data_IF_132338096734
#
_entry.id   IF_132338096734
#
_cell.length_a   1.000
_cell.length_b   1.000
_cell.length_c   1.000
_cell.angle_alpha   90.00
_cell.angle_beta   90.00
_cell.angle_gamma   90.00
#
_symmetry.space_group_name_H-M   'P 1'
#
loop_
_entity.id
_entity.type
_entity.pdbx_description
1 polymer ?
#
# COMPACT_ATOMS: atom_id res chain seq x y z
N UNK A 1 -26.49 11.24 -2.87
CA UNK A 1 -26.21 11.11 -4.22
C UNK A 1 -27.58 11.29 -5.28
N UNK A 2 -27.58 11.49 -5.72
CA UNK A 2 -29.06 11.86 -6.46
C UNK A 2 -29.45 10.28 -7.39
N UNK A 3 -30.48 10.25 -8.06
CA UNK A 3 -30.57 8.68 -8.39
C UNK A 3 -30.27 8.42 -9.80
N UNK A 4 -30.69 9.20 -10.80
CA UNK A 4 -29.81 8.78 -11.91
C UNK A 4 -28.45 8.48 -11.87
N UNK A 5 -27.63 9.13 -10.93
CA UNK A 5 -25.72 8.47 -10.97
C UNK A 5 -25.45 7.41 -10.09
N UNK A 6 -27.04 6.96 -9.54
CA UNK A 6 -26.82 5.76 -8.33
C UNK A 6 -26.86 4.58 -9.54
N UNK A 7 -27.62 5.22 -10.40
CA UNK A 7 -27.67 3.95 -11.46
C UNK A 7 -26.41 3.75 -12.63
N UNK A 8 -26.36 4.84 -12.88
CA UNK A 8 -25.20 4.88 -13.96
C UNK A 8 -24.20 4.18 -13.04
N UNK A 9 -23.35 4.58 -11.45
CA UNK A 9 -22.37 3.51 -11.13
C UNK A 9 -22.65 2.50 -11.05
N UNK A 10 -23.71 1.67 -10.77
CA UNK A 10 -24.41 0.11 -9.96
C UNK A 10 -24.49 -0.23 -11.75
N UNK A 11 -24.87 0.43 -12.77
CA UNK A 11 -24.72 -0.09 -14.02
C UNK A 11 -23.15 -0.29 -14.59
N UNK A 12 -22.37 0.46 -14.48
CA UNK A 12 -20.76 0.69 -14.37
C UNK A 12 -20.31 -0.62 -13.74
N UNK A 13 -20.37 -0.74 -12.61
CA UNK A 13 -20.05 -1.64 -11.69
C UNK A 13 -20.61 -3.26 -11.79
N UNK A 14 -21.89 -3.04 -12.76
CA UNK A 14 -22.31 -4.55 -12.92
C UNK A 14 -21.52 -5.02 -14.77
N UNK A 15 -21.46 -4.04 -14.86
CA UNK A 15 -20.55 -4.17 -16.54
C UNK A 15 -19.10 -4.76 -15.99
N UNK A 16 -18.61 -3.91 -15.00
CA UNK A 16 -17.20 -3.98 -14.76
C UNK A 16 -17.24 -5.70 -14.56
N UNK A 17 -18.50 -6.07 -13.21
CA UNK A 17 -17.97 -7.45 -12.62
C UNK A 17 -18.67 -8.63 -13.60
N UNK A 18 -18.78 -8.67 -14.90
CA UNK A 18 -19.26 -8.99 -15.77
C UNK A 18 -18.00 -9.92 -16.41
N UNK A 19 -17.40 -8.18 -17.09
CA UNK A 19 -16.00 -8.40 -17.33
C UNK A 19 -15.11 -9.55 -17.00
N UNK A 20 -15.35 -8.98 -15.46
CA UNK A 20 -14.01 -9.66 -14.55
C UNK A 20 -13.28 -11.20 -14.80
N UNK A 21 -13.83 -12.10 -15.30
CA UNK A 21 -13.77 -13.43 -15.85
C UNK A 21 -12.74 -13.42 -16.95
N UNK A 22 -13.34 -12.26 -17.87
CA UNK A 22 -12.92 -12.62 -19.01
C UNK A 22 -11.57 -11.29 -19.48
N UNK A 23 -11.26 -11.25 -18.29
CA UNK A 23 -10.15 -10.13 -17.80
C UNK A 23 -8.44 -10.72 -17.74
N UNK A 24 -7.20 -10.32 -18.24
CA UNK A 24 -6.39 -11.49 -18.52
C UNK A 24 -5.55 -11.41 -16.97
N UNK A 25 -6.18 -11.05 -15.81
CA UNK A 25 -5.45 -11.35 -14.78
C UNK A 25 -4.59 -12.32 -14.72
N UNK A 26 -3.62 -12.16 -14.42
CA UNK A 26 -3.16 -13.34 -13.44
C UNK A 26 -2.26 -13.66 -12.47
N UNK A 27 -2.33 -14.12 -11.29
CA UNK A 27 -1.28 -13.96 -9.91
C UNK A 27 0.26 -14.24 -10.30
N UNK A 28 1.21 -13.19 -9.92
CA UNK A 28 2.72 -14.13 -9.84
C UNK A 28 3.01 -15.41 -8.99
N UNK A 29 4.01 -15.55 -9.38
CA UNK A 29 4.55 -16.68 -9.44
C UNK A 29 5.22 -16.74 -7.75
N UNK A 30 4.72 -17.10 -6.43
CA UNK A 30 5.71 -17.06 -5.35
C UNK A 30 7.03 -17.57 -5.59
N UNK A 31 7.64 -16.55 -4.96
CA UNK A 31 9.64 -17.12 -4.89
C UNK A 31 9.33 -16.82 -3.19
N UNK A 32 9.88 -18.03 -2.64
CA UNK A 32 10.21 -17.62 -0.88
C UNK A 32 11.34 -17.06 -0.73
N UNK A 33 12.39 -17.01 -1.40
CA UNK A 33 13.72 -16.20 -1.03
C UNK A 33 14.73 -15.63 -2.50
N UNK A 34 15.49 -13.94 -2.27
CA UNK A 34 15.69 -13.78 -3.33
C UNK A 34 16.71 -14.38 -3.60
N UNK A 35 17.79 -15.33 -2.72
CA UNK A 35 18.29 -16.30 -3.38
C UNK A 35 17.87 -17.35 -4.67
N UNK A 36 16.76 -17.11 -4.76
CA UNK A 36 15.96 -18.10 -6.27
C UNK A 36 16.17 -17.34 -7.21
N UNK A 37 16.31 -16.29 -7.07
CA UNK A 37 16.23 -15.34 -7.97
C UNK A 37 17.57 -15.68 -9.56
N UNK A 38 18.71 -15.90 -9.55
CA UNK A 38 19.73 -16.31 -10.47
C UNK A 38 19.18 -16.80 -10.80
N UNK A 39 18.47 -18.28 -10.61
CA UNK A 39 18.18 -19.55 -11.73
C UNK A 39 16.86 -18.75 -12.30
N UNK A 40 15.85 -18.36 -11.48
CA UNK A 40 14.91 -18.12 -12.68
C UNK A 40 15.29 -16.76 -13.59
N UNK A 41 16.35 -16.07 -13.65
CA UNK A 41 16.91 -15.10 -14.50
C UNK A 41 17.43 -16.00 -15.88
N UNK A 42 18.63 -17.25 -15.25
CA UNK A 42 18.94 -17.86 -16.55
C UNK A 42 18.02 -18.38 -16.92
N UNK A 43 16.86 -19.17 -16.00
CA UNK A 43 15.78 -20.09 -16.92
C UNK A 43 15.24 -19.43 -18.18
N UNK A 44 15.20 -17.67 -18.09
CA UNK A 44 14.63 -16.94 -18.55
C UNK A 44 15.37 -16.33 -19.48
N UNK A 45 16.96 -16.69 -19.65
CA UNK A 45 17.46 -16.17 -21.02
C UNK A 45 18.13 -14.72 -20.66
N UNK A 46 17.55 -14.07 -19.37
CA UNK A 46 18.27 -12.74 -19.19
C UNK A 46 19.82 -12.64 -18.66
N UNK A 47 20.36 -11.27 -19.64
CA UNK A 47 21.57 -11.46 -19.30
C UNK A 47 22.22 -10.30 -18.12
N UNK A 48 21.29 -9.62 -18.19
CA UNK A 48 21.46 -7.99 -17.09
C UNK A 48 20.56 -7.67 -16.39
N UNK A 49 20.63 -7.61 -14.90
CA UNK A 49 19.70 -6.56 -14.54
C UNK A 49 19.55 -5.53 -13.83
N UNK A 50 18.57 -4.49 -13.70
CA UNK A 50 18.64 -3.80 -13.35
C UNK A 50 18.00 -3.48 -12.04
N UNK A 51 18.37 -3.49 -10.68
CA UNK A 51 17.28 -3.10 -9.75
C UNK A 51 17.34 -1.61 -9.48
N UNK A 52 15.63 -1.79 -9.39
CA UNK A 52 15.24 -0.70 -8.63
C UNK A 52 14.78 -0.38 -7.26
N UNK A 53 15.54 0.18 -6.54
CA UNK A 53 15.08 0.35 -5.03
C UNK A 53 14.88 2.39 -4.69
N UNK A 54 15.17 2.40 -3.28
CA UNK A 54 15.25 3.71 -2.88
C UNK A 54 16.59 3.96 -1.66
N UNK A 55 17.14 5.26 -1.71
CA UNK A 55 17.77 4.77 -0.77
C UNK A 55 18.42 4.38 0.61
N UNK A 56 17.08 4.35 1.16
CA UNK A 56 16.68 4.17 2.43
C UNK A 56 17.17 2.67 2.58
N UNK A 57 16.42 1.57 1.66
CA UNK A 57 16.93 0.22 1.47
C UNK A 57 18.44 -0.09 1.18
N UNK A 58 19.00 0.57 0.43
CA UNK A 58 20.26 0.72 0.22
C UNK A 58 20.91 1.02 1.60
N UNK A 59 20.87 2.08 2.37
CA UNK A 59 21.21 2.42 3.80
C UNK A 59 21.31 1.29 4.31
N UNK A 60 19.90 0.69 4.68
CA UNK A 60 20.33 -0.43 5.77
C UNK A 60 20.49 -1.64 4.91
N UNK A 61 21.03 -2.05 3.75
CA UNK A 61 21.94 -3.06 3.53
C UNK A 61 21.04 -4.19 2.91
N UNK A 62 19.62 -4.26 2.48
CA UNK A 62 18.82 -4.84 2.14
C UNK A 62 18.50 -5.46 1.23
N UNK A 63 19.28 -5.05 -0.19
CA UNK A 63 19.66 -5.28 -1.10
C UNK A 63 20.65 -6.49 -1.57
N UNK A 64 21.86 -6.36 -0.43
CA UNK A 64 23.09 -7.24 -0.50
C UNK A 64 22.77 -8.86 -0.28
N UNK A 65 21.78 -9.05 0.18
CA UNK A 65 21.35 -10.72 -0.15
C UNK A 65 21.46 -11.00 -1.69
N UNK A 66 20.52 -9.93 -2.37
CA UNK A 66 20.40 -10.45 -3.66
C UNK A 66 21.60 -10.05 -4.45
N UNK A 67 22.15 -8.98 -4.63
CA UNK A 67 23.39 -8.67 -4.80
C UNK A 67 24.49 -9.67 -4.85
N UNK A 68 24.58 -10.45 -4.04
CA UNK A 68 25.98 -11.68 -3.42
C UNK A 68 25.23 -12.68 -4.49
N UNK A 69 24.06 -12.80 -4.57
CA UNK A 69 23.17 -14.16 -5.00
C UNK A 69 23.26 -13.68 -6.49
N UNK A 70 23.53 -12.97 -7.01
CA UNK A 70 23.67 -12.51 -8.47
C UNK A 70 25.33 -12.26 -8.42
N UNK A 71 26.10 -11.86 -7.88
CA UNK A 71 27.48 -11.91 -8.09
C UNK A 71 28.00 -13.41 -8.33
N UNK A 72 27.80 -14.63 -7.37
CA UNK A 72 27.93 -15.69 -7.32
C UNK A 72 27.38 -16.93 -8.15
N UNK A 73 26.20 -16.53 -8.86
CA UNK A 73 25.59 -16.82 -10.66
C UNK A 73 26.11 -16.18 -11.48
N UNK A 74 27.49 -15.27 -11.20
CA UNK A 74 28.14 -14.52 -12.71
C UNK A 74 26.68 -13.51 -13.43
N UNK A 75 25.64 -12.77 -12.90
CA UNK A 75 24.64 -12.36 -13.39
C UNK A 75 25.44 -10.99 -12.83
N UNK A 76 25.59 -9.56 -14.06
CA UNK A 76 25.84 -8.50 -14.12
C UNK A 76 24.79 -8.07 -14.07
N UNK A 77 24.36 -6.56 -12.79
CA UNK A 77 23.45 -6.31 -12.50
C UNK A 77 23.97 -4.62 -12.21
N UNK A 78 22.96 -3.52 -12.30
CA UNK A 78 22.92 -2.14 -12.15
C UNK A 78 21.93 -2.04 -10.97
N UNK A 79 22.02 -0.98 -10.65
CA UNK A 79 21.08 -0.90 -9.57
C UNK A 79 21.30 1.05 -9.67
N UNK A 80 19.70 1.32 -9.70
CA UNK A 80 18.95 2.30 -9.34
C UNK A 80 18.14 2.86 -8.03
N UNK A 81 18.96 3.80 -6.93
CA UNK A 81 18.47 3.75 -5.91
C UNK A 81 18.13 4.91 -5.37
N UNK A 82 17.51 5.98 -6.45
CA UNK A 82 16.97 7.46 -6.58
C UNK A 82 15.80 7.45 -6.25
N UNK A 83 14.92 6.05 -5.85
CA UNK A 83 13.54 6.49 -6.08
C UNK A 83 12.28 6.71 -4.74
N UNK A 84 12.06 8.32 -5.15
CA UNK A 84 11.39 8.72 -4.12
C UNK A 84 10.24 7.66 -3.48
N UNK A 85 9.50 8.53 -2.45
CA UNK A 85 8.51 7.85 -1.73
C UNK A 85 6.85 7.77 -2.18
N UNK A 86 7.31 8.92 -3.29
CA UNK A 86 6.13 8.93 -4.34
C UNK A 86 6.82 9.31 -5.51
N UNK A 87 7.38 7.79 -6.09
CA UNK A 87 8.33 7.86 -7.83
C UNK A 87 7.55 8.80 -8.64
N UNK A 88 8.70 9.69 -8.76
CA UNK A 88 8.42 10.91 -10.29
C UNK A 88 8.53 10.39 -11.59
N UNK A 89 8.02 10.76 -12.68
CA UNK A 89 8.75 10.74 -13.88
C UNK A 89 10.15 11.01 -14.28
N UNK A 90 10.56 11.71 -13.79
CA UNK A 90 12.37 11.72 -13.65
C UNK A 90 12.82 10.91 -12.99
N UNK A 91 12.60 10.08 -11.60
CA UNK A 91 12.87 8.42 -11.42
C UNK A 91 12.54 7.62 -12.49
N UNK A 92 11.41 7.66 -12.95
CA UNK A 92 10.88 6.52 -14.12
C UNK A 92 12.66 6.50 -15.30
N UNK A 93 12.15 7.87 -16.04
CA UNK A 93 13.38 8.82 -16.82
C UNK A 93 14.78 7.84 -16.80
N UNK A 94 15.20 7.83 -15.26
CA UNK A 94 16.80 7.91 -14.92
C UNK A 94 17.04 6.64 -14.82
N UNK A 95 15.84 6.05 -14.39
CA UNK A 95 15.80 4.48 -14.23
C UNK A 95 15.52 3.93 -15.73
N UNK A 96 15.02 4.24 -16.38
CA UNK A 96 15.06 3.97 -17.80
C UNK A 96 16.37 3.91 -18.61
N UNK A 97 17.04 4.95 -18.78
CA UNK A 97 18.16 5.36 -19.02
C UNK A 97 19.20 4.15 -18.81
N UNK A 98 19.36 4.13 -17.32
CA UNK A 98 20.49 3.24 -16.64
C UNK A 98 20.29 1.93 -17.62
N UNK A 99 18.88 1.33 -17.74
CA UNK A 99 18.36 0.12 -18.32
C UNK A 99 18.56 -0.64 -19.62
N UNK A 100 18.84 1.19 -20.27
CA UNK A 100 19.55 1.05 -21.82
C UNK A 100 20.31 1.12 -22.31
N UNK A 101 21.24 2.16 -21.20
CA UNK A 101 22.78 2.38 -21.76
C UNK A 101 23.59 1.19 -20.99
N UNK A 102 23.24 0.68 -20.10
CA UNK A 102 23.89 -0.70 -19.24
C UNK A 102 23.50 -1.99 -20.19
N UNK A 103 22.45 -2.03 -21.27
CA UNK A 103 22.22 -3.23 -22.00
C UNK A 103 21.52 -4.23 -21.21
N UNK A 104 20.88 -3.69 -20.02
CA UNK A 104 20.02 -4.66 -19.20
C UNK A 104 18.53 -5.20 -19.82
N UNK A 105 18.34 -6.76 -19.37
CA UNK A 105 17.03 -6.95 -20.18
C UNK A 105 15.87 -7.80 -19.29
N UNK A 106 15.91 -7.74 -17.95
CA UNK A 106 14.93 -7.47 -16.91
C UNK A 106 15.54 -6.82 -15.91
N UNK A 107 14.11 -6.90 -15.06
CA UNK A 107 13.91 -5.55 -14.03
C UNK A 107 13.11 -6.40 -12.36
N UNK A 108 14.43 -5.88 -11.45
CA UNK A 108 13.70 -5.93 -10.23
C UNK A 108 13.15 -5.16 -9.39
N UNK A 109 11.92 -4.82 -9.37
CA UNK A 109 11.58 -3.65 -7.91
C UNK A 109 11.70 -4.31 -6.97
N UNK A 110 12.71 -3.56 -6.19
CA UNK A 110 13.09 -4.32 -4.85
C UNK A 110 12.84 -2.93 -3.46
N UNK A 111 11.52 -3.03 -2.67
CA UNK A 111 11.34 -2.05 -1.70
C UNK A 111 10.18 -2.29 -1.70
N UNK A 112 9.66 -1.01 -0.72
CA UNK A 112 7.71 -1.09 -0.75
C UNK A 112 7.10 -0.55 -2.28
N UNK A 113 5.53 -0.19 -2.34
CA UNK A 113 5.20 0.25 -3.59
C UNK A 113 5.63 1.00 -4.11
N UNK A 114 6.31 2.50 -3.52
CA UNK A 114 7.05 3.12 -4.48
C UNK A 114 7.96 2.47 -5.60
N UNK A 115 8.91 1.99 -5.20
CA UNK A 115 10.15 1.28 -5.59
C UNK A 115 9.42 0.06 -6.95
N UNK A 116 8.60 -0.45 -5.92
CA UNK A 116 7.61 -1.43 -7.42
C UNK A 116 7.40 -0.56 -8.20
N UNK A 117 6.46 0.15 -7.96
CA UNK A 117 5.92 0.89 -8.75
C UNK A 117 6.79 2.06 -9.92
N UNK A 118 8.09 2.57 -9.46
CA UNK A 118 9.10 2.81 -10.37
C UNK A 118 9.67 1.69 -11.44
N UNK A 119 9.65 0.71 -11.17
CA UNK A 119 10.11 -0.45 -11.69
C UNK A 119 8.78 -1.07 -12.76
N UNK A 120 7.65 -0.88 -12.46
CA UNK A 120 6.33 -0.90 -13.24
C UNK A 120 6.69 0.21 -14.39
N UNK A 121 6.85 1.29 -13.81
CA UNK A 121 6.63 2.21 -15.35
C UNK A 121 7.88 2.61 -15.95
N UNK A 122 9.21 2.13 -15.71
CA UNK A 122 10.01 1.87 -16.22
C UNK A 122 9.85 0.50 -17.52
N UNK A 123 9.28 -0.57 -16.84
CA UNK A 123 9.14 -1.57 -18.02
C UNK A 123 7.92 -0.86 -18.86
N UNK A 124 6.92 -0.29 -18.70
CA UNK A 124 6.09 -0.04 -19.64
C UNK A 124 6.63 1.47 -20.38
N UNK A 125 7.85 2.37 -19.72
CA UNK A 125 8.64 3.14 -21.11
C UNK A 125 9.42 2.62 -21.73
N UNK A 126 9.73 1.16 -21.32
CA UNK A 126 10.75 0.31 -22.48
C UNK A 126 9.67 0.09 -23.41
N UNK A 127 8.84 -0.84 -22.81
CA UNK A 127 8.35 -1.68 -23.71
C UNK A 127 7.12 -0.73 -25.02
N UNK A 128 7.27 0.43 -24.38
CA UNK A 128 6.30 2.03 -25.37
C UNK A 128 7.09 3.37 -25.74
N UNK A 129 8.70 2.94 -25.98
CA UNK A 129 9.79 4.29 -26.05
C UNK A 129 8.89 4.79 -26.94
N UNK A 130 8.18 5.66 -27.51
CA UNK A 130 7.73 6.66 -28.10
C UNK A 130 6.57 7.42 -27.49
N UNK A 131 6.15 6.81 -26.20
CA UNK A 131 4.64 7.22 -25.64
C UNK A 131 4.86 7.63 -24.30
N UNK A 132 4.67 8.95 -23.90
CA UNK A 132 5.11 9.41 -22.71
C UNK A 132 4.38 8.95 -21.30
N UNK A 133 4.38 8.90 -19.83
CA UNK A 133 3.70 8.54 -18.93
C UNK A 133 2.46 9.35 -19.12
N UNK A 134 2.60 10.47 -19.39
CA UNK A 134 1.00 10.85 -19.00
C UNK A 134 -0.14 10.49 -20.46
N UNK A 135 0.41 10.12 -21.38
CA UNK A 135 -0.16 8.94 -22.19
C UNK A 135 -0.98 8.08 -21.94
N UNK A 136 0.06 7.37 -20.86
CA UNK A 136 -0.22 6.12 -19.90
C UNK A 136 -0.89 5.88 -18.74
N UNK A 137 -1.24 7.44 -18.60
CA UNK A 137 -2.13 7.70 -17.43
C UNK A 137 -3.52 7.44 -18.09
N UNK A 138 -4.09 6.34 -16.76
CA UNK A 138 -5.57 6.15 -16.85
C UNK A 138 -5.35 4.27 -17.20
N UNK A 139 -6.07 3.52 -17.84
CA UNK A 139 -6.66 2.32 -17.83
C UNK A 139 -6.41 1.74 -19.00
N UNK A 140 -5.86 0.71 -19.56
CA UNK A 140 -5.80 0.10 -20.38
C UNK A 140 -4.90 0.55 -21.83
N UNK A 141 -3.52 1.06 -21.58
CA UNK A 141 -2.88 2.15 -22.64
C UNK A 141 -1.62 1.72 -22.83
N UNK A 142 -1.25 0.60 -22.19
CA UNK A 142 0.31 0.14 -22.24
C UNK A 142 0.15 -0.98 -23.41
N UNK A 143 -0.35 -1.83 -23.45
CA UNK A 143 -1.26 -3.60 -24.20
C UNK A 143 0.05 -4.24 -24.48
N UNK A 144 1.46 -4.09 -24.28
CA UNK A 144 2.91 -4.27 -24.53
C UNK A 144 3.36 -5.06 -23.35
N UNK A 145 3.34 -6.54 -23.73
CA UNK A 145 4.65 -7.00 -22.15
C UNK A 145 5.97 -6.50 -22.47
N UNK A 146 5.88 -6.22 -20.98
CA UNK A 146 6.79 -5.83 -20.19
C UNK A 146 8.36 -6.73 -20.44
N UNK A 147 9.59 -6.16 -20.69
CA UNK A 147 10.43 -6.75 -19.83
C UNK A 147 10.25 -7.71 -18.49
N UNK A 148 10.68 -9.23 -18.54
CA UNK A 148 10.89 -9.74 -17.32
C UNK A 148 10.75 -8.89 -16.01
N UNK A 149 9.75 -8.55 -15.24
CA UNK A 149 9.48 -7.98 -13.86
C UNK A 149 9.45 -8.80 -12.99
N UNK A 150 10.08 -8.56 -11.95
CA UNK A 150 10.28 -9.72 -10.46
C UNK A 150 9.86 -8.51 -9.59
N UNK A 151 9.23 -8.29 -8.75
CA UNK A 151 9.11 -7.72 -7.39
C UNK A 151 9.60 -8.40 -5.94
N UNK A 152 10.62 -7.43 -5.21
CA UNK A 152 11.09 -7.99 -4.06
C UNK A 152 10.41 -7.18 -3.07
N UNK A 153 8.89 -7.01 -2.21
CA UNK A 153 8.87 -6.66 -1.56
C UNK A 153 9.37 -6.55 0.03
N UNK A 154 9.47 -4.91 1.05
CA UNK A 154 10.27 -5.36 1.84
C UNK A 154 9.19 -4.51 3.16
N UNK A 155 7.79 -4.62 2.88
CA UNK A 155 6.86 -3.97 3.51
C UNK A 155 5.67 -5.08 3.10
N UNK A 156 4.74 -5.38 4.05
CA UNK A 156 3.40 -6.07 4.10
C UNK A 156 2.26 -5.55 4.30
N UNK A 157 2.41 -4.87 3.04
CA UNK A 157 1.28 -3.99 3.14
C UNK A 157 0.35 -3.62 1.84
N UNK A 158 0.79 -2.59 0.75
CA UNK A 158 0.80 -2.69 -0.18
C UNK A 158 0.28 -3.62 -1.28
N UNK A 159 0.99 -4.67 -1.11
CA UNK A 159 0.74 -5.92 -2.21
C UNK A 159 1.05 -5.15 -3.50
N UNK A 160 1.94 -4.21 -4.01
CA UNK A 160 1.92 -4.02 -5.70
C UNK A 160 2.52 -4.94 -5.79
N UNK A 161 3.42 -5.66 -5.48
CA UNK A 161 4.04 -7.29 -6.11
C UNK A 161 3.02 -8.16 -6.75
N UNK A 162 1.73 -7.69 -6.59
CA UNK A 162 0.48 -8.47 -7.30
C UNK A 162 -0.73 -7.73 -8.17
N UNK A 163 -0.56 -6.46 -7.93
CA UNK A 163 -0.98 -5.02 -9.26
C UNK A 163 -0.72 -4.96 -10.31
N UNK A 164 -1.88 -4.43 -11.32
CA UNK A 164 -1.94 -3.96 -12.33
C UNK A 164 -1.42 -2.49 -12.81
N UNK A 165 -1.56 -2.21 -11.51
CA UNK A 165 -1.34 -0.39 -11.02
C UNK A 165 0.53 -0.34 -10.99
N UNK A 166 0.54 1.43 -11.44
CA UNK A 166 2.09 2.22 -11.36
C UNK A 166 1.46 3.44 -10.92
N UNK A 167 1.46 4.01 -9.65
CA UNK A 167 1.18 5.29 -9.40
C UNK A 167 2.77 6.42 -9.35
N UNK A 168 2.66 6.80 -10.28
CA UNK A 168 3.40 7.75 -10.71
C UNK A 168 3.05 9.38 -10.17
N UNK A 169 3.78 10.04 -9.93
CA UNK A 169 3.94 11.71 -9.51
C UNK A 169 4.43 12.35 -10.80
N UNK A 170 3.81 13.34 -11.86
CA UNK A 170 4.75 14.15 -12.56
C UNK A 170 5.58 14.88 -11.98
N UNK A 171 6.98 15.22 -12.39
CA UNK A 171 7.79 15.70 -11.89
C UNK A 171 7.56 17.86 -12.01
N UNK A 172 6.57 17.59 -13.00
CA UNK A 172 6.38 19.37 -13.15
C UNK A 172 5.27 19.64 -12.54
N UNK A 173 4.11 19.25 -12.72
CA UNK A 173 2.60 19.65 -12.59
C UNK A 173 2.78 19.24 -10.68
N UNK A 174 3.48 18.42 -10.08
CA UNK A 174 3.37 17.68 -9.20
C UNK A 174 1.36 16.62 -9.07
N UNK A 175 1.17 16.46 -9.86
CA UNK A 175 -0.16 15.74 -10.08
C UNK A 175 0.00 13.87 -9.99
N UNK A 176 -0.29 13.46 -9.40
CA UNK A 176 0.12 12.16 -8.86
C UNK A 176 -1.27 11.19 -9.86
N UNK A 177 -0.91 10.20 -10.47
CA UNK A 177 -1.99 9.37 -11.09
C UNK A 177 -1.48 7.89 -10.83
N UNK A 178 -2.35 7.38 -11.41
CA UNK A 178 -1.90 5.74 -11.84
C UNK A 178 -2.34 5.58 -13.36
N UNK A 179 -1.17 4.54 -13.50
CA UNK A 179 -0.97 3.54 -15.23
C UNK A 179 -1.65 2.34 -14.15
N UNK A 180 -2.46 2.07 -15.22
CA UNK A 180 -3.20 0.23 -14.86
C UNK A 180 -3.53 -0.44 -16.06
N UNK A 181 -2.95 -1.18 -16.17
CA UNK A 181 -2.58 -2.28 -17.24
C UNK A 181 -2.22 -3.89 -17.01
N UNK A 182 -2.69 -4.47 -17.40
CA UNK A 182 -2.37 -6.20 -16.87
C UNK A 182 -0.84 -6.43 -16.89
N UNK A 183 0.01 -6.17 -18.67
CA UNK A 183 0.96 -6.31 -18.24
C UNK A 183 2.07 -5.55 -17.47
N UNK A 184 1.66 -4.34 -16.33
CA UNK A 184 2.43 -4.42 -15.50
C UNK A 184 2.20 -5.02 -13.66
N UNK A 185 1.46 -6.56 -13.98
CA UNK A 185 1.75 -7.04 -12.87
C UNK A 185 2.45 -7.89 -13.07
N UNK A 186 3.87 -7.82 -11.96
CA UNK A 186 4.97 -8.61 -11.86
C UNK A 186 4.72 -10.04 -12.04
N UNK A 187 5.87 -10.70 -12.86
CA UNK A 187 5.98 -11.92 -13.18
C UNK A 187 6.49 -13.31 -12.14
N UNK A 188 6.88 -12.36 -11.20
CA UNK A 188 7.09 -12.88 -10.10
C UNK A 188 7.15 -12.39 -8.40
N UNK A 189 6.42 -12.51 -7.22
CA UNK A 189 6.36 -12.16 -6.35
C UNK A 189 7.76 -12.89 -5.11
N UNK A 190 8.48 -12.08 -4.72
CA UNK A 190 9.55 -12.70 -4.21
C UNK A 190 8.90 -12.67 -2.60
N UNK A 191 8.65 -13.39 -1.92
CA UNK A 191 8.17 -13.16 -0.09
C UNK A 191 9.03 -13.53 0.29
N UNK A 192 10.37 -12.84 0.39
CA UNK A 192 11.10 -13.06 1.38
C UNK A 192 11.03 -12.52 2.96
N UNK A 193 10.89 -12.81 3.84
CA UNK A 193 10.81 -12.83 5.01
C UNK A 193 11.68 -12.09 5.63
N UNK A 194 13.09 -12.29 5.05
CA UNK A 194 14.41 -11.48 5.77
C UNK A 194 14.59 -10.57 5.31
N UNK A 195 14.11 -10.16 4.11
CA UNK A 195 13.62 -8.58 4.05
C UNK A 195 13.08 -7.73 4.74
N UNK A 196 12.40 -7.95 5.27
CA UNK A 196 11.30 -7.28 6.17
C UNK A 196 11.67 -6.97 7.75
N UNK A 197 12.85 -7.93 8.34
CA UNK A 197 12.90 -8.22 9.68
C UNK A 197 13.62 -6.70 10.41
N UNK A 198 14.32 -5.81 9.31
CA UNK A 198 14.67 -4.40 9.97
C UNK A 198 13.41 -3.35 9.63
N UNK A 199 11.97 -3.77 9.36
CA UNK A 199 10.72 -3.22 9.50
C UNK A 199 11.05 -2.26 10.81
N UNK A 200 10.55 -1.26 11.69
CA UNK A 200 9.87 -0.85 12.77
C UNK A 200 8.61 -1.11 12.67
N UNK A 201 8.70 -1.28 14.05
CA UNK A 201 7.47 -1.68 14.72
C UNK A 201 6.00 -0.72 14.12
N UNK A 202 5.98 0.54 14.22
CA UNK A 202 4.80 1.07 13.71
C UNK A 202 4.60 1.24 12.07
N UNK A 203 5.89 1.04 11.15
CA UNK A 203 5.30 0.26 10.07
C UNK A 203 5.34 -0.47 9.87
N UNK A 204 5.25 -1.40 10.35
CA UNK A 204 4.75 -2.73 10.59
C UNK A 204 3.67 -2.99 10.35
N UNK A 205 2.80 -2.23 11.63
CA UNK A 205 1.60 -2.22 12.13
C UNK A 205 0.96 -1.53 11.30
N UNK A 206 0.98 -0.06 10.72
CA UNK A 206 -0.23 0.53 9.68
C UNK A 206 0.37 -0.36 8.59
N UNK A 207 1.68 -0.46 7.94
CA UNK A 207 1.40 -1.29 6.51
C UNK A 207 0.82 -2.53 6.70
N UNK A 208 0.61 -2.91 7.76
CA UNK A 208 -0.22 -4.68 8.09
C UNK A 208 -1.90 -4.36 8.10
N UNK A 209 -2.00 -2.90 8.83
CA UNK A 209 -3.34 -2.18 8.81
C UNK A 209 -3.68 -1.87 7.49
N UNK A 210 -3.33 -1.60 6.25
CA UNK A 210 -3.35 -1.31 5.00
C UNK A 210 -3.36 -2.50 4.21
N UNK A 211 -3.24 -3.52 4.49
CA UNK A 211 -3.43 -4.84 4.23
C UNK A 211 -4.69 -5.46 4.46
N UNK A 212 -5.04 -5.41 5.82
CA UNK A 212 -6.59 -5.40 6.03
C UNK A 212 -7.60 -4.54 5.63
N UNK A 213 -7.16 -3.25 5.61
CA UNK A 213 -7.93 -2.48 4.75
C UNK A 213 -8.34 -2.89 3.39
N UNK A 214 -7.20 -3.20 2.66
CA UNK A 214 -7.34 -4.24 0.97
C UNK A 214 -8.32 -5.59 1.19
N UNK A 215 -8.11 -6.07 2.12
CA UNK A 215 -8.93 -7.14 2.21
C UNK A 215 -9.82 -7.07 2.42
N UNK A 216 -10.31 -6.48 3.21
CA UNK A 216 -11.73 -5.79 3.64
C UNK A 216 -12.50 -5.32 2.80
N UNK A 217 -12.06 -4.19 2.13
CA UNK A 217 -12.62 -3.40 1.07
C UNK A 217 -13.03 -4.38 -0.05
N UNK A 218 -11.49 -5.35 -0.58
CA UNK A 218 -12.16 -6.17 -2.06
C UNK A 218 -13.06 -7.00 -1.57
N UNK A 219 -13.19 -7.59 0.27
CA UNK A 219 -14.43 -8.69 0.31
C UNK A 219 -15.49 -7.80 0.25
N UNK A 220 -16.27 -7.12 1.13
CA UNK A 220 -17.15 -5.80 1.01
C UNK A 220 -17.70 -5.71 -0.19
N UNK A 221 -17.00 -5.59 -0.98
CA UNK A 221 -17.68 -4.50 -2.22
C UNK A 221 -18.25 -5.87 -2.98
N UNK A 222 -18.86 -4.97 -4.00
CA UNK A 222 -20.22 -5.90 -4.86
C UNK A 222 -19.09 -6.63 -6.16
N UNK A 223 -18.62 -6.51 -6.29
CA UNK A 223 -17.13 -7.07 -7.61
C UNK A 223 -16.36 -7.96 -7.07
N UNK A 224 -16.94 -8.90 -6.49
CA UNK A 224 -16.55 -9.94 -6.01
C UNK A 224 -16.02 -11.38 -6.90
N UNK A 225 -15.31 -12.06 -6.79
CA UNK A 225 -15.30 -13.34 -7.51
C UNK A 225 -15.13 -14.68 -6.44
N UNK A 226 -15.29 -15.82 -6.49
CA UNK A 226 -14.63 -16.74 -5.74
C UNK A 226 -13.53 -16.85 -5.17
N UNK A 227 -12.80 -16.86 -6.10
CA UNK A 227 -11.23 -16.73 -5.64
C UNK A 227 -10.99 -15.59 -5.26
N UNK A 228 -11.39 -14.34 -5.53
CA UNK A 228 -11.22 -12.81 -4.39
C UNK A 228 -11.64 -12.85 -3.27
N UNK A 229 -12.71 -13.22 -2.93
CA UNK A 229 -13.18 -14.15 -1.66
C UNK A 229 -12.77 -14.79 -1.05
N UNK A 230 -11.75 -16.13 -1.69
CA UNK A 230 -10.72 -16.91 -0.82
C UNK A 230 -9.74 -16.34 -0.53
N UNK A 231 -9.29 -15.59 -1.01
CA UNK A 231 -7.87 -14.67 -1.18
C UNK A 231 -7.90 -13.13 0.00
N UNK A 232 -8.67 -12.90 0.12
CA UNK A 232 -9.46 -12.26 1.07
C UNK A 232 -10.00 -12.24 2.26
N UNK A 233 -10.25 -13.52 2.39
CA UNK A 233 -10.42 -14.43 4.10
C UNK A 233 -9.11 -14.78 4.19
N UNK A 234 -8.39 -15.57 3.28
CA UNK A 234 -6.84 -15.80 3.63
C UNK A 234 -5.82 -14.83 4.40
N UNK A 235 -5.53 -13.14 3.68
CA UNK A 235 -5.84 -12.47 3.96
C UNK A 235 -5.85 -11.79 5.62
N UNK A 236 -7.01 -11.76 5.94
CA UNK A 236 -7.84 -11.21 6.62
C UNK A 236 -7.65 -12.43 8.33
N UNK A 237 -7.14 -13.89 8.10
CA UNK A 237 -6.97 -15.01 8.82
C UNK A 237 -5.56 -14.72 9.30
N UNK A 238 -4.43 -14.35 8.18
CA UNK A 238 -3.31 -14.28 8.27
C UNK A 238 -2.87 -13.19 9.08
N UNK A 239 -3.38 -12.16 8.79
CA UNK A 239 -3.18 -10.85 9.75
C UNK A 239 -3.47 -10.89 11.05
N UNK A 240 -4.53 -11.39 11.36
CA UNK A 240 -5.14 -11.70 12.49
C UNK A 240 -4.38 -12.43 13.85
N UNK A 241 -4.03 -13.87 12.77
CA UNK A 241 -2.61 -14.50 13.62
C UNK A 241 -1.48 -13.83 14.04
N UNK A 242 -1.30 -12.95 13.09
CA UNK A 242 0.21 -12.93 13.19
C UNK A 242 0.74 -11.41 12.84
N UNK A 243 -0.23 -10.20 13.32
CA UNK A 243 0.19 -8.70 13.36
C UNK A 243 0.91 -8.23 14.32
N UNK A 244 0.13 -8.55 15.96
CA UNK A 244 0.31 -8.80 16.53
C UNK A 244 1.64 -9.77 17.08
N UNK A 245 2.14 -10.51 16.83
CA UNK A 245 3.75 -11.03 17.13
C UNK A 245 4.63 -10.35 16.24
N UNK A 246 4.75 -10.19 14.77
CA UNK A 246 5.36 -8.80 14.43
C UNK A 246 5.39 -7.64 14.68
N UNK A 247 4.40 -6.82 15.81
CA UNK A 247 4.66 -5.74 15.99
C UNK A 247 5.48 -6.01 17.56
N UNK A 248 5.39 -6.68 18.49
CA UNK A 248 5.86 -7.09 19.51
C UNK A 248 7.32 -7.66 18.79
N UNK A 249 7.68 -8.65 18.31
CA UNK A 249 8.72 -9.12 17.94
C UNK A 249 9.30 -9.37 16.08
N UNK A 250 9.92 -8.17 15.96
CA UNK A 250 10.10 -7.89 14.73
C UNK A 250 10.58 -8.91 14.22
N UNK A 251 11.77 -9.59 14.47
CA UNK A 251 12.65 -10.69 14.50
C UNK A 251 11.70 -12.15 13.81
N UNK A 252 10.74 -12.44 14.36
CA UNK A 252 9.98 -13.74 14.35
C UNK A 252 9.74 -13.83 12.61
N UNK A 253 10.53 -14.47 12.14
CA UNK A 253 10.71 -14.86 10.67
C UNK A 253 8.80 -15.84 10.00
N UNK A 254 8.70 -16.20 11.07
CA UNK A 254 7.71 -17.14 10.16
C UNK A 254 6.38 -15.91 10.25
N UNK A 255 6.33 -15.25 11.23
CA UNK A 255 4.98 -14.36 11.49
C UNK A 255 5.72 -13.36 10.64
N UNK A 256 6.52 -12.69 10.04
CA UNK A 256 6.76 -12.11 9.02
C UNK A 256 6.64 -12.88 7.60
N UNK A 257 6.96 -13.56 7.93
CA UNK A 257 6.67 -14.51 5.94
C UNK A 257 5.02 -14.95 6.10
N UNK A 258 4.06 -15.02 6.86
CA UNK A 258 3.00 -14.98 7.28
C UNK A 258 1.96 -13.47 6.66
N UNK A 259 2.58 -12.48 6.99
CA UNK A 259 2.36 -11.46 6.88
C UNK A 259 2.53 -10.71 5.65
N UNK A 260 4.09 -10.92 4.90
CA UNK A 260 3.84 -11.07 3.17
C UNK A 260 3.19 -11.86 2.57
N UNK A 261 2.52 -12.96 2.82
CA UNK A 261 1.83 -13.50 2.38
C UNK A 261 0.01 -13.16 2.51
N UNK A 262 -0.38 -12.31 3.60
CA UNK A 262 -1.45 -11.70 4.00
C UNK A 262 -1.42 -10.30 2.45
N UNK A 263 -0.51 -9.67 2.78
CA UNK A 263 -0.92 -8.48 1.75
C UNK A 263 -0.41 -8.69 0.03
N UNK A 264 0.25 -10.12 -0.22
CA UNK A 264 0.16 -11.15 -1.24
C UNK A 264 -1.32 -11.44 -1.85
N UNK A 265 -2.12 -12.12 -1.36
CA UNK A 265 -3.11 -12.23 -1.25
C UNK A 265 -4.47 -11.35 -1.30
N UNK A 266 -4.39 -10.57 -0.53
CA UNK A 266 -5.05 -9.09 0.08
C UNK A 266 -4.98 -8.29 -1.75
N UNK A 267 -3.46 -8.11 -2.40
CA UNK A 267 -3.35 -7.67 -3.36
C UNK A 267 -3.91 -8.22 -4.39
N UNK A 268 -4.10 -9.67 -4.37
CA UNK A 268 -4.79 -10.53 -5.36
C UNK A 268 -6.27 -9.89 -5.38
N UNK A 269 -6.53 -9.90 -4.11
CA UNK A 269 -8.07 -9.93 -3.75
C UNK A 269 -8.44 -8.34 -4.46
N UNK A 270 -7.59 -7.38 -3.80
CA UNK A 270 -8.40 -6.01 -4.60
C UNK A 270 -7.70 -5.72 -6.16
N UNK A 271 -6.74 -6.02 -6.24
CA UNK A 271 -6.78 -6.04 -8.21
C UNK A 271 -7.51 -6.16 -8.75
N UNK A 272 -8.24 -7.05 -8.32
CA UNK A 272 -9.81 -7.38 -8.91
C UNK A 272 -10.85 -6.97 -8.61
N UNK A 273 -11.03 -7.16 -7.52
CA UNK A 273 -12.30 -6.33 -6.64
C UNK A 273 -12.45 -4.99 -6.18
N UNK A 274 -11.75 -4.33 -6.70
CA UNK A 274 -10.98 -2.68 -6.36
C UNK A 274 -10.96 -2.82 -4.51
N UNK A 275 -10.69 -1.32 -4.14
CA UNK A 275 -10.54 -0.85 -3.40
C UNK A 275 -12.37 0.15 -3.04
N UNK A 276 -12.19 0.78 -1.98
CA UNK A 276 -13.77 1.04 -1.70
C UNK A 276 -12.93 2.97 -1.37
N UNK A 277 -13.95 3.53 0.14
CA UNK A 277 -13.97 4.72 -0.22
C UNK A 277 -12.92 4.81 1.21
N UNK A 278 -12.49 4.09 1.82
CA UNK A 278 -11.49 4.14 2.82
C UNK A 278 -10.17 4.31 2.00
N UNK A 279 -9.97 3.68 0.53
CA UNK A 279 -8.80 4.45 0.04
C UNK A 279 -8.68 5.85 -0.39
N UNK A 280 -10.27 6.04 -0.83
CA UNK A 280 -10.58 7.00 -2.08
C UNK A 280 -10.46 8.58 -1.10
N UNK A 281 -10.70 8.16 0.72
CA UNK A 281 -10.55 9.36 1.68
C UNK A 281 -8.83 9.92 1.48
N UNK A 282 -8.25 7.70 1.93
CA UNK A 282 -6.55 8.08 2.35
C UNK A 282 -6.02 8.69 1.04
N UNK A 283 -6.34 8.26 -0.59
CA UNK A 283 -5.76 8.98 -1.19
C UNK A 283 -5.53 10.60 -1.42
N UNK A 284 -7.02 10.98 -1.28
CA UNK A 284 -6.98 12.41 -1.17
C UNK A 284 -6.09 13.16 0.08
N UNK A 285 -6.05 12.54 1.04
CA UNK A 285 -5.31 13.44 2.38
C UNK A 285 -3.76 13.19 1.65
N UNK A 286 -3.27 11.60 1.44
CA UNK A 286 -2.22 11.48 1.14
C UNK A 286 -1.49 12.64 -0.12
N UNK A 287 -2.54 13.13 -1.37
CA UNK A 287 -2.12 13.78 -2.10
C UNK A 287 -1.83 15.40 -1.45
N UNK A 288 -2.93 15.52 -0.88
CA UNK A 288 -2.74 16.73 -0.08
C UNK A 288 -1.57 17.56 1.10
N UNK A 289 -1.39 16.74 1.53
CA UNK A 289 -0.91 16.34 2.92
C UNK A 289 0.16 16.01 3.13
N UNK A 290 0.47 14.41 2.04
CA UNK A 290 1.40 13.05 2.56
C UNK A 290 1.22 12.64 3.67
N UNK A 291 0.12 12.72 3.92
CA UNK A 291 -0.16 11.48 4.85
C UNK A 291 0.09 10.42 4.83
N UNK A 292 1.04 9.43 5.56
CA UNK A 292 0.99 8.27 5.00
C UNK A 292 0.70 6.90 4.89
N UNK A 293 -0.01 6.71 3.63
CA UNK A 293 -0.93 5.73 3.02
C UNK A 293 -1.71 4.95 4.19
N UNK A 294 -0.92 3.78 4.68
CA UNK A 294 -1.06 3.38 5.82
C UNK A 294 -1.58 3.33 7.02
N UNK A 295 -1.40 4.69 7.62
CA UNK A 295 -1.75 4.90 8.54
C UNK A 295 -2.95 5.98 7.81
N UNK A 296 -3.46 6.72 7.24
CA UNK A 296 -4.78 6.96 6.80
C UNK A 296 -5.66 6.13 6.77
N UNK A 297 -5.59 5.05 6.02
CA UNK A 297 -6.17 3.58 6.09
C UNK A 297 -6.47 2.72 7.03
N UNK A 298 -5.74 2.95 8.01
CA UNK A 298 -5.56 2.32 9.86
C UNK A 298 -6.75 3.06 10.45
N UNK A 299 -6.73 4.77 10.32
CA UNK A 299 -7.89 5.55 10.71
C UNK A 299 -9.33 5.34 10.25
N UNK A 300 -9.06 5.80 8.79
CA UNK A 300 -10.13 5.83 8.31
C UNK A 300 -11.18 4.50 8.31
N UNK A 301 -10.71 3.14 8.37
CA UNK A 301 -11.11 2.12 7.79
C UNK A 301 -12.04 1.42 8.84
N UNK A 302 -12.46 1.67 10.33
CA UNK A 302 -13.14 1.54 11.45
C UNK A 302 -14.99 2.20 11.08
N UNK A 303 -14.36 3.61 10.74
CA UNK A 303 -15.39 4.83 10.82
C UNK A 303 -16.28 4.34 9.17
N UNK A 304 -15.56 4.02 8.23
CA UNK A 304 -16.43 3.55 6.62
C UNK A 304 -17.41 1.85 7.16
N UNK A 305 -16.69 1.14 8.00
CA UNK A 305 -17.21 -0.04 7.87
C UNK A 305 -18.50 0.43 8.57
N UNK A 306 -18.85 1.44 10.23
CA UNK A 306 -19.48 1.72 10.65
C UNK A 306 -20.87 3.01 9.90
N UNK A 307 -20.16 3.10 9.12
CA UNK A 307 -21.20 3.89 8.36
C UNK A 307 -22.01 2.92 7.11
N UNK A 308 -21.51 2.07 6.73
CA UNK A 308 -22.23 0.88 6.12
C UNK A 308 -23.16 0.45 6.67
N UNK A 309 -23.07 0.35 8.19
CA UNK A 309 -24.19 -0.28 8.95
C UNK A 309 -24.26 -2.08 8.61
N UNK A 310 -25.70 -1.93 8.79
CA UNK A 310 -26.43 -3.76 8.46
C UNK A 310 -26.20 -3.79 7.00
N UNK A 311 -26.16 -3.07 5.97
CA UNK A 311 -25.71 -3.65 4.69
C UNK A 311 -24.63 -4.68 4.48
N UNK A 312 -23.45 -4.54 5.84
CA UNK A 312 -22.39 -5.16 5.35
C UNK A 312 -22.22 -6.24 6.84
N UNK A 313 -22.92 -6.00 7.46
CA UNK A 313 -22.72 -7.13 9.03
C UNK A 313 -22.92 -8.67 8.08
N UNK A 314 -23.67 -9.39 7.41
CA UNK A 314 -23.21 -10.57 6.83
C UNK A 314 -21.83 -10.83 5.96
N UNK A 315 -21.44 -9.81 5.39
CA UNK A 315 -19.81 -10.04 5.12
C UNK A 315 -18.95 -9.62 5.90
N UNK A 316 -18.86 -9.01 7.09
CA UNK A 316 -18.13 -9.21 8.24
C UNK A 316 -18.15 -9.74 9.30
N UNK A 317 -19.56 -10.90 9.58
CA UNK A 317 -19.35 -11.86 10.33
C UNK A 317 -18.83 -12.74 9.78
N UNK A 318 -18.39 -12.88 8.13
CA UNK A 318 -17.51 -13.88 7.76
C UNK A 318 -16.09 -13.36 7.72
N UNK A 319 -15.90 -12.44 7.24
CA UNK A 319 -14.69 -11.69 8.11
C UNK A 319 -14.11 -12.33 9.38
N UNK A 320 -15.20 -12.11 10.49
CA UNK A 320 -14.75 -12.24 11.89
C UNK A 320 -14.76 -13.87 11.83
N UNK A 321 -15.38 -14.57 11.61
CA UNK A 321 -15.32 -15.94 11.51
C UNK A 321 -13.72 -16.35 11.24
N UNK A 322 -13.80 -15.64 9.82
CA UNK A 322 -12.02 -16.19 9.42
C UNK A 322 -10.86 -15.39 10.38
N UNK A 323 -11.26 -14.09 10.79
CA UNK A 323 -10.66 -13.59 11.86
C UNK A 323 -10.12 -14.09 13.47
N UNK A 324 -11.18 -15.32 13.46
CA UNK A 324 -10.74 -16.21 15.04
C UNK A 324 -11.75 -15.48 15.95
N UNK A 325 -12.84 -14.13 15.65
CA UNK A 325 -13.27 -13.37 16.26
C UNK A 325 -15.18 -13.60 16.85
N UNK A 326 -15.53 -14.80 15.78
CA UNK A 326 -16.69 -15.03 16.19
C UNK A 326 -16.89 -16.73 15.50
N UNK A 327 -17.68 -17.18 15.86
CA UNK A 327 -18.58 -18.74 15.41
C UNK A 327 -19.23 -18.38 13.90
N UNK A 328 -19.53 -19.78 13.44
CA UNK A 328 -20.57 -19.75 11.94
C UNK A 328 -21.69 -19.55 12.91
N UNK A 329 -22.26 -19.89 13.55
CA UNK A 329 -23.58 -19.48 13.85
C UNK A 329 -23.66 -18.42 14.87
N UNK A 330 -22.26 -17.52 15.01
CA UNK A 330 -22.83 -16.10 15.95
C UNK A 330 -23.58 -14.89 14.90
N UNK A 331 -24.73 -14.67 15.76
CA UNK A 331 -25.36 -13.60 15.17
C UNK A 331 -24.71 -12.67 14.44
N UNK A 332 -24.96 -12.39 13.01
CA UNK A 332 -23.96 -11.29 11.92
C UNK A 332 -24.20 -10.06 12.25
N UNK A 333 -24.65 -9.47 13.12
CA UNK A 333 -24.73 -8.50 13.49
C UNK A 333 -23.37 -8.11 14.73
N UNK A 334 -23.80 -9.40 16.00
CA UNK A 334 -22.77 -8.95 16.61
C UNK A 334 -21.38 -9.43 16.09
N UNK A 335 -20.84 -10.38 15.15
CA UNK A 335 -19.88 -11.05 14.54
C UNK A 335 -19.22 -9.46 13.86
N UNK A 336 -20.57 -8.81 13.20
CA UNK A 336 -19.87 -7.50 12.49
C UNK A 336 -18.91 -6.45 13.77
N UNK A 337 -20.29 -6.62 14.21
CA UNK A 337 -19.55 -5.70 15.91
C UNK A 337 -18.25 -5.93 16.69
N UNK A 338 -17.53 -7.33 16.74
CA UNK A 338 -16.63 -8.13 17.21
C UNK A 338 -15.94 -7.33 16.20
N UNK A 339 -15.88 -7.44 14.95
CA UNK A 339 -14.90 -7.50 13.86
C UNK A 339 -14.24 -5.98 13.68
N UNK A 340 -15.29 -4.54 13.60
CA UNK A 340 -14.79 -3.43 13.97
C UNK A 340 -14.36 -2.95 15.17
N UNK A 341 -14.53 -4.01 16.35
CA UNK A 341 -14.02 -3.64 17.61
C UNK A 341 -12.54 -4.11 17.51
N UNK A 342 -12.32 -5.00 17.47
CA UNK A 342 -10.97 -5.83 16.67
C UNK A 342 -10.56 -5.03 16.42
N UNK A 343 -10.52 -3.96 14.82
CA UNK A 343 -10.06 -3.28 14.31
C UNK A 343 -9.68 -2.28 15.26
N UNK A 344 -10.28 -1.48 16.21
CA UNK A 344 -10.49 -0.22 17.29
C UNK A 344 -9.47 -0.72 17.64
N UNK A 345 -9.22 -1.79 18.79
CA UNK A 345 -8.33 -2.59 19.50
C UNK A 345 -6.64 -2.33 18.83
N UNK A 346 -6.65 -3.08 17.53
CA UNK A 346 -5.61 -2.97 16.79
C UNK A 346 -4.69 -1.77 17.01
N UNK A 347 -5.68 -0.56 16.90
CA UNK A 347 -5.58 0.92 16.46
C UNK A 347 -4.52 1.34 17.64
N UNK A 348 -5.73 0.79 18.87
CA UNK A 348 -5.05 1.55 20.41
C UNK A 348 -4.04 0.69 20.83
N UNK A 349 -3.96 -0.75 20.20
CA UNK A 349 -2.25 -1.05 20.89
C UNK A 349 -1.37 -0.64 20.32
N UNK A 350 -1.30 -0.12 19.09
CA UNK A 350 -0.23 0.17 17.60
C UNK A 350 -0.14 1.38 17.88
N UNK A 351 -0.43 2.34 18.56
CA UNK A 351 -0.47 3.73 18.90
C UNK A 351 -0.72 4.54 17.75
N UNK A 352 -1.45 4.18 17.06
CA UNK A 352 -2.83 4.85 15.57
C UNK A 352 -3.84 5.48 16.54
N UNK A 353 -3.74 6.73 16.60
CA UNK A 353 -5.08 7.55 16.81
C UNK A 353 -5.81 7.41 15.83
N UNK A 354 -7.14 8.63 16.35
CA UNK A 354 -8.51 8.26 15.27
C UNK A 354 -8.93 9.63 14.67
N UNK A 355 -7.32 10.91 14.84
CA UNK A 355 -7.97 12.22 14.28
C UNK A 355 -6.08 11.47 13.29
N UNK A 356 -6.65 12.95 12.20
CA UNK A 356 -5.28 13.45 11.18
C UNK A 356 -4.98 14.73 11.28
N UNK A 357 -4.51 15.38 12.26
CA UNK A 357 -3.93 16.65 12.43
C UNK A 357 -3.93 17.48 11.34
N UNK A 358 -3.65 16.99 9.92
CA UNK A 358 -3.03 18.22 9.13
C UNK A 358 -4.05 18.25 8.59
N UNK A 359 -5.66 18.01 8.48
CA UNK A 359 -6.77 18.07 7.97
C UNK A 359 -7.14 19.53 8.08
N UNK A 360 -7.46 20.52 7.46
CA UNK A 360 -7.78 21.85 7.41
C UNK A 360 -9.38 21.64 6.68
N UNK A 361 -10.32 22.69 7.57
CA UNK A 361 -11.90 23.05 7.24
C UNK A 361 -11.67 23.79 5.62
N UNK A 362 -11.05 24.21 5.51
CA UNK A 362 -11.45 24.66 4.04
C UNK A 362 -10.64 23.88 3.06
N UNK A 363 -10.12 22.91 3.09
CA UNK A 363 -9.80 21.82 2.04
C UNK A 363 -10.97 20.84 1.74
N UNK A 364 -11.95 20.52 2.90
CA UNK A 364 -12.74 19.91 2.81
C UNK A 364 -13.51 19.21 1.66
N UNK A 365 -14.24 19.97 1.32
CA UNK A 365 -15.11 20.29 0.43
C UNK A 365 -14.12 19.98 -1.40
N UNK A 366 -12.70 20.39 -1.42
CA UNK A 366 -11.87 19.63 -2.46
C UNK A 366 -11.64 18.20 -1.94
N UNK A 367 -11.34 18.03 -0.95
CA UNK A 367 -10.72 16.71 -0.02
C UNK A 367 -11.91 15.37 -0.92
N UNK A 368 -13.28 15.88 -0.26
CA UNK A 368 -14.20 14.93 -0.53
C UNK A 368 -14.85 14.85 -2.42
N UNK A 369 -14.44 15.68 -2.62
CA UNK A 369 -15.19 15.85 -4.49
C UNK A 369 -13.80 14.72 -4.91
N UNK A 370 -13.03 14.92 -4.84
CA UNK A 370 -11.24 14.12 -4.67
C UNK A 370 -12.20 12.23 -4.81
N UNK A 371 -12.17 12.48 -4.01
CA UNK A 371 -12.57 10.88 -2.96
C UNK A 371 -13.83 10.37 -3.52
N UNK A 372 -15.06 11.49 -3.61
CA UNK A 372 -15.53 10.97 -5.21
C UNK A 372 -15.64 10.74 -6.22
N UNK A 373 -14.89 11.67 -6.79
CA UNK A 373 -14.20 11.45 -8.29
C UNK A 373 -13.38 10.06 -8.82
N UNK A 374 -12.47 9.57 -7.71
CA UNK A 374 -12.04 8.61 -7.86
C UNK A 374 -12.77 7.34 -7.48
N UNK A 375 -13.79 7.10 -6.37
CA UNK A 375 -14.27 5.88 -6.06
C UNK A 375 -15.93 5.94 -7.61
N UNK A 376 -16.43 7.17 -7.69
CA UNK A 376 -17.22 6.62 -8.68
C UNK A 376 -17.13 7.00 -9.97
N UNK A 377 -17.89 5.87 -11.14
CA UNK A 377 -18.22 5.00 -11.01
C UNK A 377 -17.25 4.00 -10.49
N UNK A 378 -16.27 3.67 -10.42
CA UNK A 378 -15.28 2.51 -10.30
C UNK A 378 -15.36 1.88 -9.32
N UNK A 379 -15.40 2.03 -7.71
CA UNK A 379 -15.29 1.10 -6.97
C UNK A 379 -16.76 0.73 -7.02
N UNK A 380 -16.85 -0.67 -6.69
CA UNK A 380 -18.12 -1.30 -6.39
C UNK A 380 -18.44 -1.69 -4.57
N UNK A 381 -18.56 -0.01 -4.38
CA UNK A 381 -18.67 0.10 -2.61
C UNK A 381 -20.06 -0.32 -2.27
N UNK A 382 -20.39 -0.91 -0.78
CA UNK A 382 -21.36 -1.36 -0.84
C UNK A 382 -22.39 -0.45 -0.73
N UNK A 383 -21.93 0.45 -0.50
CA UNK A 383 -23.32 1.76 -0.59
C UNK A 383 -22.98 3.19 -1.08
N UNK A 384 -23.82 3.56 -2.02
CA UNK A 384 -22.85 4.74 -2.93
C UNK A 384 -23.15 5.78 -2.18
N UNK A 385 -21.84 7.13 -1.71
CA UNK A 385 -21.89 8.14 -1.43
C UNK A 385 -21.30 9.41 -2.46
N UNK A 386 -21.76 10.41 -2.45
CA UNK A 386 -21.43 11.48 -3.17
C UNK A 386 -20.31 12.68 -1.72
N UNK A 387 -19.78 13.71 -2.74
CA UNK A 387 -18.74 14.42 -2.31
C UNK A 387 -19.38 14.87 -0.86
N UNK A 388 -20.90 15.29 -0.61
CA UNK A 388 -21.35 15.77 0.60
C UNK A 388 -21.52 14.69 1.36
N UNK A 389 -22.06 13.40 0.96
CA UNK A 389 -22.40 12.26 1.90
C UNK A 389 -20.69 11.67 2.25
N UNK A 390 -19.50 12.13 1.97
CA UNK A 390 -18.17 12.22 2.33
C UNK A 390 -17.61 13.00 2.98
N UNK A 391 -17.61 14.21 3.02
CA UNK A 391 -17.36 15.71 4.17
C UNK A 391 -17.60 15.23 6.08
N UNK A 392 -18.61 14.28 5.79
CA UNK A 392 -19.07 14.21 7.35
C UNK A 392 -17.79 13.58 8.28
N UNK A 393 -16.98 12.45 7.15
CA UNK A 393 -15.38 11.54 7.35
C UNK A 393 -14.64 12.40 7.83
N UNK A 394 -14.17 13.41 7.08
CA UNK A 394 -13.09 14.75 7.09
C UNK A 394 -13.04 15.47 8.24
N UNK A 395 -14.20 15.61 8.64
CA UNK A 395 -14.68 16.22 10.12
C UNK A 395 -14.37 15.86 10.96
N UNK A 396 -14.67 14.68 11.05
CA UNK A 396 -14.56 13.54 12.27
C UNK A 396 -13.06 13.17 12.04
N UNK A 397 -12.09 13.12 11.47
CA UNK A 397 -10.74 13.04 11.30
C UNK A 397 -10.23 14.30 11.57
N UNK A 398 -10.96 15.07 11.36
CA UNK A 398 -10.01 16.42 11.91
C UNK A 398 -10.17 17.04 13.15
N UNK A 399 -8.69 17.61 13.97
CA UNK A 399 -8.79 17.86 15.24
C UNK A 399 -9.80 18.89 15.68
N UNK A 400 -10.56 18.97 16.85
CA UNK A 400 -11.20 19.60 17.25
C UNK A 400 -9.94 21.32 17.26
N UNK A 401 -10.88 22.15 17.38
CA UNK A 401 -10.11 23.46 17.74
C UNK A 401 -9.86 23.76 19.47
N UNK A 402 -8.81 23.32 19.77
CA UNK A 402 -8.53 23.06 21.30
C UNK A 402 -7.87 22.13 22.13
N UNK A 403 -7.89 20.84 21.15
CA UNK A 403 -7.24 19.59 21.52
C UNK A 403 -5.63 19.80 20.71
N UNK A 404 -5.10 20.77 21.08
CA UNK A 404 -3.39 21.07 20.96
C UNK A 404 -2.82 20.17 22.42
N UNK A 405 -2.27 18.60 21.73
CA UNK A 405 -1.23 18.35 22.64
C UNK A 405 -0.29 19.05 23.68
N UNK A 406 -0.86 19.23 24.81
CA UNK A 406 0.24 19.77 25.87
C UNK A 406 1.84 18.81 26.08
N UNK A 407 2.73 19.05 25.03
CA UNK A 407 3.75 18.37 25.24
C UNK A 407 4.47 19.95 25.07
N UNK A 408 4.43 20.62 26.03
CA UNK A 408 5.65 21.87 26.54
C UNK A 408 6.55 21.19 27.10
N UNK A 409 7.38 20.32 26.70
CA UNK A 409 8.68 20.05 27.67
C UNK A 409 9.34 21.04 28.07
N UNK A 410 9.08 20.98 29.98
CA UNK A 410 9.72 21.81 30.51
C UNK A 410 11.07 21.47 30.51
N UNK A 411 11.69 22.60 30.00
CA UNK A 411 13.08 23.14 29.95
C UNK A 411 13.25 23.49 31.13
N UNK A 412 13.88 22.87 32.60
CA UNK A 412 14.31 23.37 33.70
C UNK A 412 15.19 24.22 33.15
N UNK A 413 15.44 25.54 33.15
CA UNK A 413 16.57 26.37 33.31
C UNK A 413 17.41 26.42 34.55
N UNK A 414 17.95 25.59 34.92
CA UNK A 414 19.25 25.67 36.05
C UNK A 414 19.81 26.97 35.80
N UNK A 415 19.47 28.13 35.98
CA UNK A 415 20.52 29.45 36.99
C UNK A 415 21.44 29.04 38.06
N UNK A 416 22.98 29.20 37.37
CA UNK A 416 23.81 29.24 38.00
C UNK A 416 23.82 30.84 38.68
N UNK A 417 23.87 31.02 39.97
CA UNK A 417 24.27 32.11 40.61
C UNK A 417 25.60 31.97 40.68
N UNK A 418 26.21 33.02 40.58
CA UNK A 418 27.76 33.10 40.55
C UNK A 418 27.77 33.74 42.09
N UNK A 419 29.08 32.94 42.35
CA UNK A 419 29.61 33.84 43.85
C UNK A 419 30.92 33.74 43.13
N UNK A 420 31.69 34.98 43.07
CA UNK A 420 32.78 35.51 43.33
C UNK A 420 33.63 34.77 45.21
N UNK A 421 34.84 34.55 44.89
CA UNK A 421 35.66 35.22 45.27
C UNK A 421 37.46 34.54 44.98
N UNK A 422 37.77 35.53 45.22
CA UNK A 422 39.63 35.85 45.26
C UNK A 422 40.19 35.15 45.79
N UNK A 423 41.56 34.60 45.44
CA UNK A 423 43.12 35.01 46.28
C UNK A 423 44.17 34.10 45.91
N UNK A 424 44.70 34.90 45.27
CA UNK A 424 46.84 34.58 44.98
C UNK A 424 47.29 33.66 45.37
N UNK A 425 48.47 33.75 44.70
CA UNK A 425 49.76 33.27 44.87
C UNK A 425 49.74 31.88 44.06
N UNK A 426 50.85 31.18 43.47
CA UNK A 426 52.43 32.61 43.08
C UNK A 426 52.73 30.60 43.44
N UNK A 427 53.25 30.09 42.02
CA UNK A 427 54.82 29.79 42.51
C UNK A 427 55.62 29.00 40.61
#
# INVERSE_FOLDING_TARGET
MNYLKKIYCRTFQTGLKIALPFLPYRKPKIVGSVKALPDIIQKKKCSKVLIITDAGIRKLGLTRRLETALTNAGIPFCIYDKTMANPTTDNVSEAMNLYLDSGCDCIIGFGGGSSMDCAKAVGARIAKPKQSLAKMKGILKVHKKLPLLMAVPTTAGTGSETTLAAVITDAQTRYKYAINDFPLIPRYAVLDPKVTLSLPPFITATTGMDALTHAVEAYIGNSTTYGTRKDALLAVKLIFENIDTVYTDGSNVDARRNMLHASFYAGCAFTKSYVGYVHAIAHSLGGEYNVPHGLANAVILPMILEAYGEKIHKKLARLAVAAGLAEKDTPCDEAAGRFIQAIKDMKVRFGIGDRIPEIREEDIPKLSHYADKEANPLYPVPVLMNAAELEPFYYMLMEEPGESSGNEGSEETESRKGEDEDDRTGN
#
